data_IF_486691032688
#
_entry.id   IF_486691032688
#
_cell.length_a   1.000
_cell.length_b   1.000
_cell.length_c   1.000
_cell.angle_alpha   90.00
_cell.angle_beta   90.00
_cell.angle_gamma   90.00
#
_symmetry.space_group_name_H-M   'P 1'
#
loop_
_entity.id
_entity.type
_entity.pdbx_description
1 polymer ?
#
# COMPACT_ATOMS: atom_id res chain seq x y z
N UNK A 1 25.79 4.69 -1.60
CA UNK A 1 25.09 4.68 -0.64
C UNK A 1 23.75 5.04 -1.26
N UNK A 2 22.80 4.40 -2.36
CA UNK A 2 21.24 4.52 -2.91
C UNK A 2 20.74 2.75 -3.21
N UNK A 3 20.93 2.42 -1.42
CA UNK A 3 20.14 0.92 -1.81
C UNK A 3 19.11 1.45 -1.03
N UNK A 4 18.53 2.45 -0.57
CA UNK A 4 17.06 3.02 0.24
C UNK A 4 16.07 3.11 -1.66
N UNK A 5 16.83 3.61 -2.47
CA UNK A 5 15.96 3.99 -3.48
C UNK A 5 16.38 2.62 -4.68
N UNK A 6 16.65 1.92 -4.08
CA UNK A 6 16.60 0.51 -4.97
C UNK A 6 15.60 -0.96 -4.42
N UNK A 7 14.49 0.16 -2.97
CA UNK A 7 13.34 -1.24 -2.61
C UNK A 7 11.97 -0.37 -3.38
N UNK A 8 11.52 -1.60 -3.47
CA UNK A 8 9.87 -0.99 -4.47
C UNK A 8 9.41 -0.02 -3.10
N UNK A 9 9.12 1.06 -3.81
CA UNK A 9 7.58 1.81 -3.30
C UNK A 9 6.88 1.52 -2.31
N UNK A 10 6.64 0.78 -2.83
CA UNK A 10 5.28 -0.22 -2.58
C UNK A 10 5.47 -1.33 -0.92
N UNK A 11 6.69 -1.52 -0.78
CA UNK A 11 7.34 -2.44 -0.10
C UNK A 11 7.26 -1.61 1.53
N UNK A 12 7.68 -0.25 1.39
CA UNK A 12 7.71 0.55 2.52
C UNK A 12 6.33 0.75 2.87
N UNK A 13 5.37 1.00 1.93
CA UNK A 13 3.54 1.30 2.41
C UNK A 13 3.49 0.15 2.76
N UNK A 14 3.80 -1.31 3.19
CA UNK A 14 2.99 -2.62 3.38
C UNK A 14 3.82 -2.61 4.81
N UNK A 15 5.10 -2.55 5.20
CA UNK A 15 5.96 -2.44 6.58
C UNK A 15 4.87 -1.91 6.96
N UNK A 16 4.62 -0.17 6.80
CA UNK A 16 4.01 0.64 7.49
C UNK A 16 2.98 -0.16 8.01
N UNK A 17 2.01 -0.47 7.24
CA UNK A 17 0.56 -1.35 7.12
C UNK A 17 0.90 -2.17 8.71
N UNK A 18 1.70 -2.85 8.08
CA UNK A 18 1.90 -4.07 9.02
C UNK A 18 2.30 -3.49 10.39
N UNK A 19 3.15 -2.43 10.68
CA UNK A 19 3.21 -2.03 12.04
C UNK A 19 2.49 -1.64 12.74
N UNK A 20 1.29 -0.43 11.88
CA UNK A 20 0.35 -0.42 12.27
C UNK A 20 -0.93 -1.28 13.11
N UNK A 21 -0.67 -2.22 12.18
CA UNK A 21 -1.84 -3.53 12.40
C UNK A 21 -0.93 -4.13 14.35
N UNK A 22 0.20 -4.20 13.53
CA UNK A 22 0.97 -4.86 15.25
C UNK A 22 0.58 -3.90 16.36
N UNK A 23 1.02 -2.67 16.27
CA UNK A 23 0.72 -1.06 17.34
C UNK A 23 -0.71 -1.37 18.09
N UNK A 24 -1.71 -1.95 16.97
CA UNK A 24 -3.23 -2.03 17.31
C UNK A 24 -3.38 -2.59 18.86
N UNK A 25 -3.86 -2.31 19.44
CA UNK A 25 -5.11 -3.03 20.90
C UNK A 25 -5.90 -3.28 20.43
N UNK A 26 -6.39 -4.29 20.77
CA UNK A 26 -7.62 -5.25 20.53
C UNK A 26 -8.96 -4.41 20.17
N UNK A 27 -9.37 -3.37 21.08
CA UNK A 27 -10.58 -2.56 21.18
C UNK A 27 -10.61 -1.74 20.22
N UNK A 28 -9.92 -1.19 19.37
CA UNK A 28 -10.09 -0.30 18.33
C UNK A 28 -8.65 -0.13 17.13
N UNK A 29 -8.88 -0.86 16.64
CA UNK A 29 -8.08 -1.35 15.10
C UNK A 29 -7.52 0.34 14.33
N UNK A 30 -6.31 0.90 14.56
CA UNK A 30 -6.22 2.33 13.83
C UNK A 30 -6.59 2.25 12.17
N UNK A 31 -6.68 1.35 12.16
CA UNK A 31 -7.04 0.51 10.53
C UNK A 31 -8.32 0.85 9.85
N UNK A 32 -9.37 0.65 11.30
CA UNK A 32 -10.75 1.35 10.62
C UNK A 32 -11.30 2.96 11.45
N UNK A 33 -10.40 3.58 11.62
CA UNK A 33 -10.51 5.35 11.74
C UNK A 33 -11.28 5.83 10.88
N UNK A 34 -12.24 6.06 10.78
CA UNK A 34 -12.50 6.68 10.10
C UNK A 34 -12.39 8.71 9.81
N UNK A 35 -11.96 8.60 8.74
CA UNK A 35 -11.15 9.80 8.40
C UNK A 35 -12.29 10.79 7.71
N UNK A 36 -13.03 10.26 6.60
CA UNK A 36 -14.12 11.20 6.31
C UNK A 36 -15.30 10.27 5.77
N UNK A 37 -16.44 10.98 6.43
CA UNK A 37 -18.18 10.71 5.43
C UNK A 37 -18.16 11.52 4.65
N UNK A 38 -19.01 11.21 3.58
CA UNK A 38 -19.47 12.08 2.33
C UNK A 38 -20.90 11.47 2.00
N UNK A 39 -21.82 12.31 2.50
CA UNK A 39 -23.21 12.07 2.12
C UNK A 39 -23.14 11.85 0.77
N UNK A 40 -23.86 11.20 -0.21
CA UNK A 40 -24.12 11.06 -1.48
C UNK A 40 -25.18 11.87 -2.04
N UNK A 41 -25.38 12.46 -2.96
CA UNK A 41 -27.06 12.74 -3.41
C UNK A 41 -27.83 11.84 -3.48
N UNK A 42 -27.58 10.54 -3.76
CA UNK A 42 -28.01 8.83 -3.44
C UNK A 42 -28.65 8.91 -2.09
N UNK A 43 -28.39 9.45 -1.26
CA UNK A 43 -28.50 9.34 0.47
C UNK A 43 -27.64 8.81 1.07
N UNK A 44 -27.04 7.72 0.45
CA UNK A 44 -26.38 6.89 0.68
C UNK A 44 -24.78 7.51 1.44
N UNK A 45 -24.06 6.88 2.57
CA UNK A 45 -23.04 7.47 2.84
C UNK A 45 -21.26 6.70 2.90
N UNK A 46 -20.63 7.55 2.12
CA UNK A 46 -19.29 6.87 1.79
C UNK A 46 -18.31 7.35 2.73
N UNK A 47 -18.36 6.28 3.38
CA UNK A 47 -17.22 6.13 4.74
C UNK A 47 -15.34 5.60 4.29
N UNK A 48 -14.84 7.19 4.40
CA UNK A 48 -13.30 6.57 3.93
C UNK A 48 -12.31 6.74 5.15
N UNK A 49 -11.96 5.20 5.21
CA UNK A 49 -11.26 4.34 6.45
C UNK A 49 -9.72 4.97 5.98
N UNK A 50 -8.95 4.94 7.55
CA UNK A 50 -7.20 4.81 7.17
C UNK A 50 -7.02 3.75 6.31
N UNK A 51 -7.31 2.36 6.09
CA UNK A 51 -7.18 1.26 5.45
C UNK A 51 -7.72 1.59 3.90
N UNK A 52 -8.80 1.92 3.53
CA UNK A 52 -8.57 2.75 2.23
C UNK A 52 -7.84 3.57 1.45
N UNK A 53 -7.65 4.17 2.71
CA UNK A 53 -5.97 5.66 2.21
C UNK A 53 -4.83 4.43 1.87
N UNK A 54 -4.37 3.26 2.54
CA UNK A 54 -3.20 2.94 2.81
C UNK A 54 -3.52 2.27 1.41
N UNK A 55 -5.07 1.26 1.15
CA UNK A 55 -4.88 0.94 -0.37
C UNK A 55 -4.91 1.82 -1.17
N UNK A 56 -5.70 2.76 -1.47
CA UNK A 56 -5.18 4.01 -2.41
C UNK A 56 -3.45 4.09 -2.83
N UNK A 57 -3.46 4.62 -1.55
CA UNK A 57 -1.60 5.03 -1.95
C UNK A 57 -0.73 3.50 -2.06
N UNK A 58 -0.93 3.03 -2.04
CA UNK A 58 -0.52 1.27 -2.17
C UNK A 58 -0.06 0.85 -3.91
N UNK A 59 -1.59 1.47 -4.29
CA UNK A 59 -2.38 1.37 -5.47
C UNK A 59 -1.48 2.51 -6.66
N UNK A 60 -1.44 3.64 -6.22
CA UNK A 60 -0.48 4.54 -6.62
C UNK A 60 0.52 4.31 -6.66
N UNK A 61 1.61 3.69 -6.05
CA UNK A 61 2.84 3.37 -5.70
C UNK A 61 3.05 2.87 -6.56
N UNK A 62 2.28 1.58 -6.47
CA UNK A 62 2.62 0.29 -7.71
C UNK A 62 2.48 0.56 -9.13
N UNK A 63 1.56 1.88 -9.18
CA UNK A 63 1.68 2.26 -10.48
C UNK A 63 2.84 3.09 -10.91
N UNK A 64 3.36 4.07 -10.12
CA UNK A 64 4.56 4.64 -9.94
C UNK A 64 5.92 3.63 -10.36
N UNK A 65 5.86 2.30 -9.33
CA UNK A 65 6.98 1.66 -9.86
C UNK A 65 6.40 1.28 -11.30
N UNK A 66 5.80 0.41 -11.32
CA UNK A 66 5.37 0.14 -12.78
C UNK A 66 5.63 1.03 -14.00
N UNK A 67 5.94 2.08 -14.10
CA UNK A 67 6.26 3.06 -14.85
C UNK A 67 7.62 3.53 -14.55
N UNK A 68 8.10 3.44 -13.37
CA UNK A 68 10.13 3.03 -13.16
C UNK A 68 10.26 1.98 -13.66
N UNK A 69 9.79 0.80 -14.03
CA UNK A 69 10.06 -1.17 -14.47
C UNK A 69 9.80 -0.60 -15.87
N UNK A 70 9.67 0.25 -16.37
CA UNK A 70 9.87 -0.03 -18.11
C UNK A 70 10.84 1.00 -18.80
N UNK A 71 11.46 1.31 -17.30
CA UNK A 71 13.20 2.34 -17.95
C UNK A 71 14.09 0.91 -17.97
N UNK A 72 14.38 0.50 -18.42
CA UNK A 72 15.51 -0.92 -18.16
C UNK A 72 16.73 -0.85 -18.14
N UNK A 73 17.00 -1.12 -17.19
CA UNK A 73 18.10 -0.96 -16.07
C UNK A 73 17.49 -2.63 -15.37
N UNK A 74 19.14 -3.46 -15.41
CA UNK A 74 19.27 -4.57 -15.03
C UNK A 74 18.82 -4.90 -13.35
N UNK A 75 18.82 -3.50 -12.68
CA UNK A 75 18.42 -3.30 -11.03
C UNK A 75 16.44 -3.70 -11.12
N UNK A 76 15.81 -3.23 -12.12
CA UNK A 76 14.29 -3.58 -12.53
C UNK A 76 13.99 -4.92 -11.89
N UNK A 77 14.69 -5.40 -12.52
CA UNK A 77 14.74 -7.03 -12.80
C UNK A 77 14.20 -8.11 -11.61
N UNK A 78 15.64 -7.32 -10.51
CA UNK A 78 14.71 -7.82 -8.95
C UNK A 78 14.11 -7.03 -8.26
N UNK A 79 13.62 -5.88 -8.76
CA UNK A 79 12.66 -4.91 -7.97
C UNK A 79 11.11 -5.59 -8.52
N UNK A 80 10.95 -5.77 -9.63
CA UNK A 80 9.63 -6.87 -10.34
C UNK A 80 9.71 -8.36 -9.73
N UNK A 81 10.53 -8.79 -9.37
CA UNK A 81 10.73 -9.84 -8.54
C UNK A 81 10.08 -10.04 -6.96
N UNK A 82 10.98 -8.85 -6.60
CA UNK A 82 10.39 -8.74 -5.11
C UNK A 82 8.94 -8.31 -4.67
N UNK A 83 8.66 -7.30 -5.70
CA UNK A 83 7.46 -7.20 -5.60
C UNK A 83 6.16 -8.14 -6.27
N UNK A 84 6.96 -9.06 -6.63
CA UNK A 84 6.12 -9.99 -7.34
C UNK A 84 5.76 -11.26 -5.87
N UNK A 85 6.79 -11.24 -5.80
CA UNK A 85 6.84 -12.16 -3.91
C UNK A 85 5.73 -11.21 -2.74
N UNK A 86 6.12 -10.15 -2.50
CA UNK A 86 5.25 -9.59 -1.58
C UNK A 86 3.57 -9.50 -1.86
N UNK A 87 3.21 -9.30 -3.24
CA UNK A 87 1.88 -9.36 -4.06
C UNK A 87 1.41 -11.11 -3.78
N UNK A 88 2.25 -11.99 -3.81
CA UNK A 88 1.72 -13.33 -3.51
C UNK A 88 1.49 -13.78 -2.35
N UNK A 89 2.39 -13.20 -0.93
CA UNK A 89 2.01 -13.44 0.23
C UNK A 89 1.03 -12.74 0.88
N UNK A 90 0.79 -11.20 -0.02
CA UNK A 90 -0.59 -10.64 0.66
C UNK A 90 -1.66 -10.92 0.12
N UNK A 91 -1.58 -11.83 -0.92
CA UNK A 91 -3.27 -12.09 -1.66
C UNK A 91 -3.17 -13.49 -1.71
N UNK A 92 -2.62 -14.29 -1.46
CA UNK A 92 -2.15 -15.53 -1.24
C UNK A 92 -3.12 -16.42 -0.13
N UNK A 93 -3.18 -16.08 0.55
CA UNK A 93 -4.01 -16.64 1.38
C UNK A 93 -5.50 -15.64 2.04
#
# INVERSE_FOLDING_TARGET
MRLILSVPLFLYIVLAANLIMWSGTDESSLLNVILMELTLPSTRTLILTVSDLLILTSFLALYIETFKATRTSNHVIIDHALSLCVFIISFGN
#
